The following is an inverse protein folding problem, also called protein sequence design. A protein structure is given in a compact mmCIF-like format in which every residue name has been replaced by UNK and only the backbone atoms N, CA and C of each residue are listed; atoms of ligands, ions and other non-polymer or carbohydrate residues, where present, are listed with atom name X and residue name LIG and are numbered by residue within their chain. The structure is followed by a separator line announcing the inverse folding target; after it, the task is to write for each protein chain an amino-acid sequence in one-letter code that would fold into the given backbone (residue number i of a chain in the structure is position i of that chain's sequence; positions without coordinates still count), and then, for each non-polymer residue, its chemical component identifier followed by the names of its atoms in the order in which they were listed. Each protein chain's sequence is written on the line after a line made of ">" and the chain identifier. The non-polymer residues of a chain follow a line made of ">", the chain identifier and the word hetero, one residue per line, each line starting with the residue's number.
data_IF_164637558309
#
_entry.id   IF_164637558309
#
_cell.length_a   1.000
_cell.length_b   1.000
_cell.length_c   1.000
_cell.angle_alpha   90.00
_cell.angle_beta   90.00
_cell.angle_gamma   90.00
#
_symmetry.space_group_name_H-M   'P 1'
#
loop_
_entity.id
_entity.type
_entity.pdbx_description
1 polymer ?
#
# COMPACT_ATOMS: atom_id res chain seq x y z
N UNK A 1 6.83 3.25 -18.52
CA UNK A 1 5.64 4.46 -18.86
C UNK A 1 5.26 4.44 -17.56
N UNK A 2 4.56 5.42 -17.15
CA UNK A 2 3.65 6.11 -15.54
C UNK A 2 2.03 5.37 -16.08
N UNK A 3 1.58 4.41 -15.55
CA UNK A 3 0.11 4.51 -15.96
C UNK A 3 -0.79 4.88 -14.89
N UNK A 4 -1.56 5.34 -15.43
CA UNK A 4 -2.61 6.30 -14.54
C UNK A 4 -3.42 5.85 -13.36
N UNK A 5 -2.77 4.86 -12.83
CA UNK A 5 -3.48 3.67 -11.29
C UNK A 5 -2.35 4.15 -10.50
N UNK A 6 -2.41 4.01 -9.83
CA UNK A 6 -2.10 3.92 -7.79
C UNK A 6 -2.02 2.72 -7.36
N UNK A 7 -1.01 1.97 -6.80
CA UNK A 7 -1.99 0.41 -5.78
C UNK A 7 -0.88 0.91 -4.28
N UNK A 8 -1.72 0.56 -3.11
CA UNK A 8 -1.68 0.30 -1.65
C UNK A 8 -1.79 -0.99 -1.36
N UNK A 9 -0.21 -1.28 -0.80
CA UNK A 9 -0.38 -2.95 0.00
C UNK A 9 0.16 -2.93 1.15
N UNK A 10 -0.70 -3.63 1.74
CA UNK A 10 -0.52 -3.63 3.22
C UNK A 10 0.11 -5.12 4.22
N UNK A 11 1.02 -4.58 4.01
CA UNK A 11 2.10 -5.75 5.30
C UNK A 11 1.40 -6.48 6.29
N UNK A 12 0.91 -7.76 6.33
CA UNK A 12 0.44 -8.28 7.83
C UNK A 12 0.77 -9.29 8.23
N UNK A 13 1.10 -9.31 9.82
CA UNK A 13 1.31 -10.83 10.19
C UNK A 13 0.93 -11.07 11.70
N UNK A 14 0.54 -12.41 12.01
CA UNK A 14 0.42 -12.46 13.35
C UNK A 14 1.24 -13.34 14.38
N UNK A 15 0.79 -11.95 15.66
CA UNK A 15 1.89 -12.57 16.63
C UNK A 15 0.81 -12.81 17.87
N UNK A 16 1.34 -13.98 18.68
CA UNK A 16 0.10 -14.65 19.66
C UNK A 16 -1.23 -14.21 19.30
N UNK A 17 -1.95 -14.69 17.59
CA UNK A 17 -2.90 -14.72 17.13
C UNK A 17 -3.79 -13.85 17.15
N UNK A 18 -3.00 -12.55 17.40
CA UNK A 18 -3.27 -10.97 16.82
C UNK A 18 -2.48 -10.45 15.58
N UNK A 19 -3.12 -10.09 15.09
CA UNK A 19 -2.70 -9.19 14.06
C UNK A 19 -1.98 -7.72 13.87
N UNK A 20 -1.01 -8.03 13.42
CA UNK A 20 0.20 -6.64 13.41
C UNK A 20 0.26 -6.36 12.04
N UNK A 21 0.50 -4.93 11.99
CA UNK A 21 0.66 -4.01 10.07
C UNK A 21 1.80 -3.56 10.36
N UNK A 22 2.68 -3.48 9.35
CA UNK A 22 3.72 -3.17 8.88
C UNK A 22 3.53 -1.66 8.39
N UNK A 23 3.81 -0.45 8.95
CA UNK A 23 3.52 0.71 8.31
C UNK A 23 4.99 1.66 8.54
N UNK A 24 5.65 1.84 6.63
CA UNK A 24 6.53 2.47 6.56
C UNK A 24 6.93 4.00 6.56
N UNK A 25 8.45 5.13 7.21
CA UNK A 25 8.11 6.00 7.18
C UNK A 25 9.06 6.50 6.26
N UNK A 26 8.69 7.37 4.88
CA UNK A 26 8.92 8.14 3.95
C UNK A 26 10.47 9.36 4.68
N UNK A 27 11.28 8.85 3.62
CA UNK A 27 12.63 9.49 3.30
C UNK A 27 12.29 10.96 3.06
N UNK A 28 11.23 11.51 1.87
CA UNK A 28 11.10 12.31 1.66
C UNK A 28 10.10 13.92 2.16
N UNK A 29 9.45 12.72 3.27
CA UNK A 29 8.69 13.74 4.05
C UNK A 29 8.27 12.72 5.37
N UNK A 30 7.68 13.80 6.41
CA UNK A 30 7.28 13.24 7.81
C UNK A 30 6.29 12.45 7.88
N UNK A 31 5.82 11.38 7.06
CA UNK A 31 4.76 11.11 6.80
C UNK A 31 4.50 9.53 6.96
N UNK A 32 3.44 8.63 7.49
CA UNK A 32 4.00 7.00 7.74
C UNK A 32 2.38 7.03 6.78
N UNK A 33 2.87 5.42 6.13
CA UNK A 33 1.83 5.23 5.26
C UNK A 33 2.24 3.28 4.84
N UNK A 34 1.55 2.65 3.99
CA UNK A 34 2.03 1.73 3.62
C UNK A 34 2.56 1.84 2.47
N UNK A 35 2.80 0.42 1.81
CA UNK A 35 3.38 0.40 0.60
C UNK A 35 2.84 0.96 -0.64
N UNK A 36 3.34 2.04 -1.28
CA UNK A 36 2.16 2.88 -2.90
C UNK A 36 3.24 3.02 -3.47
N UNK A 37 2.63 2.50 -4.88
CA UNK A 37 3.49 3.12 -6.06
C UNK A 37 2.63 3.12 -6.82
N UNK A 38 3.17 3.31 -8.32
CA UNK A 38 2.31 3.41 -9.64
C UNK A 38 2.42 2.46 -10.29
N UNK A 39 1.42 1.94 -11.63
CA UNK A 39 1.31 1.30 -12.52
C UNK A 39 2.82 1.68 -13.31
N UNK A 40 2.83 0.83 -14.25
CA UNK A 40 3.81 1.29 -15.07
C UNK A 40 3.64 0.50 -16.20
N UNK A 41 3.57 0.98 -17.84
CA UNK A 41 2.96 0.23 -18.97
C UNK A 41 1.71 -0.23 -18.99
N UNK A 42 1.66 -1.56 -19.37
CA UNK A 42 0.36 -2.54 -19.14
C UNK A 42 -0.10 -3.34 -18.27
N UNK A 43 0.70 -2.89 -17.03
CA UNK A 43 0.40 -3.52 -15.68
C UNK A 43 -1.27 -3.81 -15.42
N UNK A 44 -1.56 -4.64 -14.71
CA UNK A 44 -2.65 -4.69 -13.99
C UNK A 44 -2.29 -4.15 -12.27
N UNK A 45 -3.25 -3.88 -11.74
CA UNK A 45 -3.54 -3.33 -10.61
C UNK A 45 -2.52 -4.75 -9.55
N UNK A 46 -2.86 -5.31 -9.87
CA UNK A 46 -1.90 -6.91 -8.74
C UNK A 46 -0.82 -6.86 -9.26
N UNK A 47 -0.36 -6.70 -10.71
CA UNK A 47 1.10 -7.30 -10.71
C UNK A 47 2.14 -6.11 -10.74
N UNK A 48 1.17 -4.79 -10.75
CA UNK A 48 2.43 -3.60 -10.01
C UNK A 48 2.30 -3.40 -8.76
N UNK A 49 1.02 -3.89 -7.57
CA UNK A 49 1.19 -4.03 -6.05
C UNK A 49 2.54 -5.16 -5.68
N UNK A 50 2.37 -6.11 -6.80
CA UNK A 50 3.56 -7.22 -6.74
C UNK A 50 4.75 -6.71 -7.27
N UNK A 51 5.14 -5.92 -7.69
CA UNK A 51 6.34 -5.35 -7.87
C UNK A 51 6.60 -4.25 -7.02
N UNK A 52 5.62 -3.63 -6.84
CA UNK A 52 6.08 -2.37 -5.39
C UNK A 52 6.26 -3.12 -4.67
N UNK A 53 5.97 -4.03 -3.86
CA UNK A 53 6.05 -4.74 -2.97
C UNK A 53 7.35 -5.40 -2.64
N UNK A 54 8.43 -5.93 -3.87
CA UNK A 54 8.98 -6.25 -3.86
C UNK A 54 10.10 -5.16 -3.97
N UNK A 55 10.16 -3.90 -4.99
CA UNK A 55 10.52 -2.71 -4.83
C UNK A 55 10.98 -2.53 -3.39
N UNK A 56 9.83 -2.29 -2.30
CA UNK A 56 9.74 -1.03 -1.35
C UNK A 56 10.14 -2.47 0.16
N UNK A 57 10.16 -3.48 -0.09
CA UNK A 57 10.22 -4.34 0.79
C UNK A 57 10.94 -5.50 0.73
N UNK A 58 11.81 -5.94 -0.37
CA UNK A 58 12.47 -7.02 -0.67
C UNK A 58 11.67 -8.18 -0.77
N UNK A 59 10.42 -8.29 -0.47
CA UNK A 59 9.42 -9.52 -0.48
C UNK A 59 8.74 -9.91 -2.32
N UNK A 60 9.02 -10.91 -2.73
CA UNK A 60 8.49 -11.78 -3.08
C UNK A 60 7.23 -12.24 -3.17
N UNK A 61 6.33 -11.51 -3.10
CA UNK A 61 4.86 -12.14 -2.14
C UNK A 61 4.34 -12.94 -2.93
N UNK A 62 3.88 -14.28 -2.82
CA UNK A 62 2.75 -14.97 -3.49
C UNK A 62 1.04 -15.15 -3.39
N UNK A 63 1.02 -14.50 -2.56
CA UNK A 63 -0.35 -14.15 -2.10
C UNK A 63 -1.05 -12.90 -1.65
N UNK A 64 -1.07 -12.26 -2.71
CA UNK A 64 -1.61 -10.63 -2.73
C UNK A 64 -2.71 -10.66 -2.72
N UNK A 65 -3.61 -10.69 -2.10
CA UNK A 65 -5.25 -9.95 -2.50
C UNK A 65 -5.75 -8.47 -2.23
N UNK A 66 -7.16 -8.27 -3.60
CA UNK A 66 -7.48 -6.97 -3.42
C UNK A 66 -8.17 -7.11 -2.43
N UNK A 67 -8.34 -5.84 -1.78
CA UNK A 67 -9.23 -5.20 -1.18
C UNK A 67 -10.15 -4.36 -1.70
N UNK A 68 -11.39 -4.07 -1.26
CA UNK A 68 -12.71 -3.40 -1.91
C UNK A 68 -12.41 -2.02 -1.63
N UNK A 69 -11.70 -1.56 -0.61
CA UNK A 69 -11.08 -0.09 -0.60
C UNK A 69 -10.50 0.50 -1.77
N UNK A 70 -10.72 1.63 -2.33
CA UNK A 70 -10.37 2.48 -2.90
C UNK A 70 -10.32 3.88 -3.12
N UNK A 71 -9.28 4.60 -3.52
CA UNK A 71 -9.95 6.08 -3.16
C UNK A 71 -9.23 6.53 -5.08
N UNK A 72 -10.02 8.34 -4.91
CA UNK A 72 -8.94 8.54 -6.35
C UNK A 72 -8.08 9.47 -6.06
N UNK A 73 -7.03 9.79 -6.55
CA UNK A 73 -6.19 10.38 -6.50
C UNK A 73 -5.97 11.97 -7.28
N UNK A 74 -5.76 12.87 -6.65
CA UNK A 74 -5.61 13.87 -7.85
C UNK A 74 -4.32 13.76 -8.44
N UNK A 75 -4.92 14.43 -9.96
CA UNK A 75 -3.76 13.89 -11.13
C UNK A 75 -2.51 15.05 -10.88
N UNK A 76 -3.11 16.23 -10.43
CA UNK A 76 -1.67 17.16 -10.03
C UNK A 76 -0.64 17.08 -8.95
N UNK A 77 -1.27 16.10 -7.86
CA UNK A 77 -0.23 15.40 -7.45
C UNK A 77 1.62 15.19 -7.82
N UNK A 78 1.08 14.56 -9.23
CA UNK A 78 1.87 13.89 -9.99
C UNK A 78 2.76 14.64 -10.54
N UNK A 79 3.93 14.43 -10.77
CA UNK A 79 5.14 15.59 -11.95
C UNK A 79 4.64 15.05 -12.99
N UNK A 80 5.06 16.68 -14.05
CA UNK A 80 4.41 16.25 -15.68
C UNK A 80 5.14 15.57 -16.36
N UNK A 81 6.48 15.00 -15.52
CA UNK A 81 6.91 13.51 -16.54
C UNK A 81 5.66 12.54 -16.11
N UNK A 82 5.65 12.17 -14.89
CA UNK A 82 4.84 10.85 -15.08
C UNK A 82 3.59 11.21 -15.56
N UNK A 83 2.78 12.45 -15.38
CA UNK A 83 1.90 12.41 -16.66
C UNK A 83 2.01 12.49 -17.92
N UNK A 84 3.42 12.63 -18.35
CA UNK A 84 3.37 12.68 -19.98
C UNK A 84 2.34 11.62 -20.97
N UNK A 85 2.10 10.46 -20.48
CA UNK A 85 1.21 9.97 -21.68
C UNK A 85 -0.51 9.61 -21.00
N UNK A 86 -0.76 10.24 -20.25
CA UNK A 86 -1.78 10.32 -19.73
C UNK A 86 -2.90 11.33 -20.96
N UNK A 87 -4.05 10.99 -20.91
CA UNK A 87 -5.20 11.98 -21.58
C UNK A 87 -4.86 13.35 -20.83
N UNK A 88 -5.43 14.28 -21.64
CA UNK A 88 -5.70 15.51 -21.16
C UNK A 88 -6.75 15.91 -20.30
N UNK A 89 -7.65 14.35 -19.98
CA UNK A 89 -8.68 15.01 -19.25
C UNK A 89 -8.81 13.95 -17.97
N UNK A 90 -7.57 13.72 -17.84
CA UNK A 90 -7.20 12.98 -16.47
C UNK A 90 -7.08 13.96 -15.65
N UNK A 91 -8.02 14.13 -14.68
CA UNK A 91 -8.36 14.69 -13.19
C UNK A 91 -7.60 14.03 -12.23
N UNK A 92 -8.22 12.55 -12.21
CA UNK A 92 -8.03 11.52 -10.66
C UNK A 92 -7.57 10.81 -11.63
N UNK A 93 -6.84 9.67 -10.83
CA UNK A 93 -6.54 8.52 -10.68
C UNK A 93 -6.76 7.21 -9.48
N UNK A 94 -7.45 6.22 -10.05
CA UNK A 94 -7.27 5.28 -9.06
C UNK A 94 -6.55 4.61 -7.79
N UNK A 95 -6.17 4.48 -6.60
CA UNK A 95 -5.84 4.01 -6.30
C UNK A 95 -6.29 2.68 -5.92
N UNK A 96 -5.78 1.21 -5.95
CA UNK A 96 -6.25 0.23 -5.46
C UNK A 96 -5.93 -0.46 -4.70
N UNK A 97 -6.11 -0.78 -3.38
CA UNK A 97 -5.78 -1.81 -1.97
C UNK A 97 -5.53 -3.23 -2.23
N UNK A 98 -4.45 -3.59 -2.01
CA UNK A 98 -4.10 -5.01 -1.64
C UNK A 98 -3.21 -5.17 0.04
N UNK A 99 -3.42 -6.34 0.07
CA UNK A 99 -2.95 -7.02 1.41
C UNK A 99 -1.71 -8.44 0.76
N UNK A 100 -1.06 -8.46 1.99
CA UNK A 100 -0.21 -9.64 1.97
C UNK A 100 0.23 -10.06 3.54
N UNK A 101 0.06 -11.54 3.60
CA UNK A 101 0.45 -11.47 5.07
C UNK A 101 1.99 -11.78 4.63
N UNK A 102 3.20 -11.37 5.76
CA UNK A 102 4.47 -11.02 5.61
C UNK A 102 4.95 -12.00 6.92
N UNK A 103 5.55 -12.95 6.32
CA UNK A 103 6.35 -13.62 8.11
C UNK A 103 7.57 -13.41 7.58
N UNK A 104 8.17 -12.72 6.40
CA UNK A 104 9.47 -12.51 5.90
C UNK A 104 9.79 -11.55 7.01
N UNK A 105 11.34 -10.79 7.27
CA UNK A 105 11.82 -9.71 7.73
C UNK A 105 11.84 -8.49 6.20
N UNK A 106 11.40 -7.62 6.69
CA UNK A 106 11.00 -6.43 5.58
C UNK A 106 12.00 -5.69 5.34
N UNK A 107 13.11 -5.84 4.25
CA UNK A 107 14.43 -4.51 3.58
C UNK A 107 13.69 -3.54 3.57
N UNK A 108 13.94 -2.52 3.97
CA UNK A 108 13.18 -1.41 3.35
C UNK A 108 14.19 -0.23 2.24
N UNK A 109 13.64 0.11 1.48
CA UNK A 109 14.58 0.74 0.07
C UNK A 109 14.93 2.13 0.39
N UNK A 110 15.43 3.14 -0.01
CA UNK A 110 16.21 4.40 -0.17
C UNK A 110 14.51 5.18 0.32
N UNK A 111 13.18 4.47 -0.22
CA UNK A 111 12.09 5.51 -0.28
C UNK A 111 11.71 5.67 1.28
N UNK A 112 12.53 5.09 2.35
CA UNK A 112 12.02 4.29 3.51
C UNK A 112 12.72 4.78 4.21
N UNK A 113 12.38 5.35 5.33
CA UNK A 113 13.86 5.83 6.82
C UNK A 113 13.90 4.51 7.51
N UNK A 114 12.47 3.85 8.39
CA UNK A 114 12.44 2.93 8.84
C UNK A 114 11.30 2.26 8.75
N UNK A 115 10.51 0.88 9.45
CA UNK A 115 9.64 0.51 9.75
C UNK A 115 9.12 0.22 11.09
N UNK A 116 8.03 -0.05 11.54
CA UNK A 116 7.20 -0.55 12.21
C UNK A 116 5.83 -1.38 12.09
N UNK A 117 6.01 -2.30 13.19
CA UNK A 117 5.09 -3.31 13.24
C UNK A 117 4.05 -2.88 14.29
N UNK A 118 3.04 -2.43 13.82
CA UNK A 118 1.71 -2.08 14.64
C UNK A 118 0.84 -2.62 15.24
N UNK A 119 -0.17 -2.66 15.90
CA UNK A 119 -1.65 -3.02 16.22
C UNK A 119 -2.36 -2.22 15.09
N UNK A 120 -3.71 -2.53 15.18
CA UNK A 120 -4.79 -1.66 14.60
C UNK A 120 -4.96 -0.27 14.98
N UNK A 121 -5.07 -0.30 16.08
CA UNK A 121 -5.48 1.05 16.98
C UNK A 121 -3.92 2.22 16.93
N UNK A 122 -2.84 0.87 16.57
CA UNK A 122 -1.44 2.08 16.88
C UNK A 122 -1.14 2.67 15.37
N UNK A 123 -1.43 1.59 14.45
CA UNK A 123 -1.32 1.92 12.91
C UNK A 123 -2.28 3.19 12.56
N UNK A 124 -3.36 3.26 13.18
CA UNK A 124 -4.55 4.00 12.67
C UNK A 124 -4.02 5.28 13.11
N UNK A 125 -3.63 5.44 14.40
CA UNK A 125 -3.27 6.57 15.13
C UNK A 125 -1.55 7.50 14.09
N UNK A 126 -0.93 6.31 13.75
CA UNK A 126 0.39 6.61 13.42
C UNK A 126 0.17 7.08 11.85
N UNK A 127 -1.04 6.57 10.51
CA UNK A 127 -0.75 6.93 9.24
C UNK A 127 -1.34 8.06 9.02
N UNK A 128 -0.99 8.53 7.80
CA UNK A 128 -1.25 10.29 7.44
C UNK A 128 -2.60 10.25 7.18
N UNK A 129 -2.75 9.49 5.55
CA UNK A 129 -3.61 8.96 5.02
C UNK A 129 -5.08 8.41 5.14
N UNK A 130 -6.56 9.11 5.09
CA UNK A 130 -7.71 8.54 4.92
C UNK A 130 -7.88 7.28 4.11
N UNK A 131 -7.13 6.94 2.94
CA UNK A 131 -7.15 5.92 2.39
C UNK A 131 -6.46 4.89 2.94
N UNK A 132 -5.11 4.84 3.63
CA UNK A 132 -4.79 4.27 4.34
C UNK A 132 -5.31 3.36 5.41
N UNK A 133 -6.24 4.95 6.39
CA UNK A 133 -6.60 3.92 7.20
C UNK A 133 -8.21 3.17 6.84
N UNK A 134 -9.00 3.38 6.01
CA UNK A 134 -9.90 3.22 5.57
C UNK A 134 -9.32 1.62 5.03
N UNK A 135 -8.25 1.57 4.33
CA UNK A 135 -8.00 0.18 3.59
C UNK A 135 -7.64 -0.84 4.69
N UNK A 136 -7.07 -0.26 5.91
CA UNK A 136 -6.50 -0.77 7.27
C UNK A 136 -7.53 -1.46 7.96
N UNK A 137 -8.78 -1.09 8.04
CA UNK A 137 -10.10 -0.71 8.86
C UNK A 137 -10.63 -2.17 7.91
N UNK A 138 -10.90 -2.38 6.87
CA UNK A 138 -11.10 -3.15 6.06
C UNK A 138 -10.59 -5.07 6.09
N UNK A 139 -9.18 -4.45 5.89
CA UNK A 139 -8.49 -5.62 6.31
C UNK A 139 -8.34 -6.45 8.11
N UNK A 140 -8.22 -5.27 8.78
CA UNK A 140 -8.65 -5.89 10.45
C UNK A 140 -9.72 -6.58 10.34
N UNK A 141 -11.14 -5.94 9.87
CA UNK A 141 -12.21 -6.64 9.74
C UNK A 141 -11.82 -8.14 9.46
N UNK A 142 -11.81 -7.95 8.34
CA UNK A 142 -11.48 -9.60 7.38
C UNK A 142 -10.71 -10.67 8.02
N UNK A 143 -9.68 -9.87 8.47
CA UNK A 143 -8.74 -10.84 9.03
C UNK A 143 -9.46 -11.16 10.30
N UNK A 144 -10.08 -10.51 11.66
CA UNK A 144 -11.11 -10.63 12.75
C UNK A 144 -12.22 -12.00 12.28
N UNK A 145 -12.98 -11.30 11.26
CA UNK A 145 -13.88 -12.22 10.86
C UNK A 145 -13.51 -13.85 10.29
N UNK A 146 -11.97 -14.48 9.68
CA UNK A 146 -11.89 -15.04 9.61
C UNK A 146 -11.07 -16.04 10.73
N UNK A 147 -10.42 -15.29 11.88
CA UNK A 147 -9.98 -15.57 13.15
C UNK A 147 -11.66 -16.48 14.34
N UNK A 148 -12.76 -15.55 14.04
CA UNK A 148 -13.85 -16.04 14.67
C UNK A 148 -14.71 -17.70 13.80
N UNK A 149 -13.88 -18.16 12.80
CA UNK A 149 -14.75 -19.16 11.73
C UNK A 149 -13.76 -20.12 12.11
#
# INVERSE_FOLDING_TARGET
>A
MRAPFQILAIPYRFLCGKPLYCVLHRSDCNQWQFIAGGGENNETPTEAAIREIYEESGISAKKVFPLTSMCYVRADCFSEKARANWTRDTYVIPEYSFAFECGEDIRISDENTELLWLTYSEATTKLEWDSNKTALYELNERLLDKNQQ
#
